data_IF_205188957946
#
_entry.id   IF_205188957946
#
_cell.length_a   1.000
_cell.length_b   1.000
_cell.length_c   1.000
_cell.angle_alpha   90.00
_cell.angle_beta   90.00
_cell.angle_gamma   90.00
#
_symmetry.space_group_name_H-M   'P 1'
#
loop_
_entity.id
_entity.type
_entity.pdbx_description
1 polymer ?
#
# COMPACT_ATOMS: atom_id res chain seq x y z
N UNK A 1 -5.57 -20.27 -13.68
CA UNK A 1 -6.40 -18.96 -14.07
C UNK A 1 -5.50 -17.68 -13.38
N UNK A 2 -5.27 -17.83 -12.20
CA UNK A 2 -4.37 -16.56 -11.52
C UNK A 2 -2.77 -16.25 -12.18
N UNK A 3 -2.18 -17.88 -11.82
CA UNK A 3 -0.82 -17.92 -12.44
C UNK A 3 -0.79 -17.74 -14.01
N UNK A 4 -1.57 -17.68 -14.74
CA UNK A 4 -1.65 -16.92 -16.24
C UNK A 4 -1.98 -15.75 -16.63
N UNK A 5 -2.60 -15.43 -15.97
CA UNK A 5 -3.23 -13.85 -15.53
C UNK A 5 -1.56 -13.03 -14.59
N UNK A 6 -0.74 -13.40 -13.80
CA UNK A 6 0.44 -13.32 -13.04
C UNK A 6 1.34 -12.64 -14.16
N UNK A 7 1.75 -14.26 -14.78
CA UNK A 7 2.66 -13.91 -16.27
C UNK A 7 2.19 -12.89 -16.66
N UNK A 8 0.81 -12.63 -17.75
CA UNK A 8 0.70 -11.62 -18.37
C UNK A 8 0.44 -10.34 -17.70
N UNK A 9 0.75 -10.09 -16.76
CA UNK A 9 0.83 -9.09 -15.69
C UNK A 9 2.59 -8.48 -16.03
N UNK A 10 3.33 -9.46 -15.69
CA UNK A 10 4.34 -9.19 -15.33
C UNK A 10 5.37 -8.94 -16.88
N UNK A 11 4.51 -9.46 -18.02
CA UNK A 11 4.97 -9.27 -19.15
C UNK A 11 4.30 -7.76 -19.78
N UNK A 12 2.93 -7.28 -19.25
CA UNK A 12 2.78 -5.79 -19.59
C UNK A 12 2.92 -4.69 -19.00
N UNK A 13 3.89 -5.10 -17.72
CA UNK A 13 4.53 -4.31 -16.76
C UNK A 13 5.81 -3.93 -16.51
N UNK A 14 6.38 -5.07 -17.48
CA UNK A 14 8.13 -5.06 -17.85
C UNK A 14 8.24 -4.25 -19.73
N UNK A 15 7.22 -4.03 -20.38
CA UNK A 15 6.84 -3.39 -21.14
C UNK A 15 7.10 -1.98 -21.43
N UNK A 16 8.10 -0.76 -21.22
CA UNK A 16 7.96 -0.02 -20.79
C UNK A 16 6.65 1.13 -21.23
N UNK A 17 5.83 0.56 -21.74
CA UNK A 17 4.24 0.99 -21.89
C UNK A 17 3.14 0.03 -21.53
N UNK A 18 3.41 0.65 -20.23
CA UNK A 18 1.54 -0.03 -20.12
C UNK A 18 0.77 1.54 -20.38
N UNK A 19 0.72 1.00 -21.94
CA UNK A 19 -0.41 1.87 -22.91
C UNK A 19 -1.54 1.30 -22.36
N UNK A 20 -2.61 2.26 -23.08
CA UNK A 20 -4.21 1.51 -23.37
C UNK A 20 -4.15 0.09 -23.86
N UNK A 21 -3.80 -0.19 -24.64
CA UNK A 21 -3.45 -1.60 -25.22
C UNK A 21 -2.94 -2.89 -24.58
N UNK A 22 -2.33 -2.38 -23.29
CA UNK A 22 -1.84 -3.35 -22.39
C UNK A 22 -2.88 -3.30 -21.23
N UNK A 23 -3.64 -2.64 -20.97
CA UNK A 23 -4.93 -2.59 -19.94
C UNK A 23 -6.08 -3.33 -20.58
N UNK A 24 -6.60 -3.12 -22.28
CA UNK A 24 -7.16 -3.95 -22.60
C UNK A 24 -7.22 -5.48 -22.83
N UNK A 25 -5.74 -5.48 -23.14
CA UNK A 25 -5.62 -7.16 -23.13
C UNK A 25 -5.88 -7.83 -21.67
N UNK A 26 -5.15 -7.04 -20.78
CA UNK A 26 -6.13 -7.75 -19.39
C UNK A 26 -7.38 -7.68 -19.25
N UNK A 27 -8.16 -6.73 -19.64
CA UNK A 27 -9.57 -7.21 -19.44
C UNK A 27 -9.93 -8.01 -20.33
N UNK A 28 -9.36 -8.38 -21.63
CA UNK A 28 -9.47 -9.40 -22.37
C UNK A 28 -9.50 -10.54 -21.56
N UNK A 29 -8.25 -10.63 -21.10
CA UNK A 29 -7.73 -12.02 -20.57
C UNK A 29 -8.63 -12.13 -19.44
N UNK A 30 -8.85 -11.55 -18.31
CA UNK A 30 -9.73 -11.92 -17.43
C UNK A 30 -11.32 -12.42 -17.91
N UNK A 31 -12.05 -11.27 -18.89
CA UNK A 31 -13.10 -12.11 -19.76
C UNK A 31 -13.29 -13.31 -20.47
N UNK A 32 -12.05 -13.99 -20.85
CA UNK A 32 -11.85 -15.12 -21.12
C UNK A 32 -11.07 -15.96 -19.91
N UNK A 33 -10.57 -15.55 -18.93
CA UNK A 33 -10.69 -16.40 -17.39
C UNK A 33 -11.67 -16.47 -16.83
N UNK A 34 -12.50 -15.65 -16.83
CA UNK A 34 -13.63 -15.78 -16.24
C UNK A 34 -13.73 -15.23 -14.81
N UNK A 35 -12.33 -14.30 -14.76
CA UNK A 35 -12.65 -13.59 -13.67
C UNK A 35 -13.01 -12.14 -13.43
N UNK A 36 -13.20 -11.43 -12.47
CA UNK A 36 -13.76 -10.34 -11.87
C UNK A 36 -12.90 -9.30 -12.16
N UNK A 37 -13.61 -7.79 -12.67
CA UNK A 37 -12.53 -7.28 -12.27
C UNK A 37 -11.60 -6.57 -10.75
N UNK A 38 -12.38 -7.18 -9.85
CA UNK A 38 -11.92 -6.91 -8.47
C UNK A 38 -11.18 -8.06 -8.11
N UNK A 39 -11.16 -9.73 -8.65
CA UNK A 39 -10.21 -10.23 -8.83
C UNK A 39 -9.00 -9.93 -9.68
N UNK A 40 -8.91 -9.53 -10.21
CA UNK A 40 -7.79 -8.56 -11.28
C UNK A 40 -7.10 -7.42 -10.47
N UNK A 41 -8.20 -6.69 -9.89
CA UNK A 41 -7.18 -5.99 -8.87
C UNK A 41 -6.52 -6.11 -7.80
N UNK A 42 -7.37 -7.64 -6.98
CA UNK A 42 -6.75 -8.07 -6.05
C UNK A 42 -4.89 -8.80 -6.53
N UNK A 43 -5.34 -9.47 -7.49
CA UNK A 43 -4.00 -9.92 -8.28
C UNK A 43 -3.10 -9.27 -8.16
N UNK A 44 -3.54 -8.03 -8.73
CA UNK A 44 -2.65 -6.99 -9.29
C UNK A 44 -1.78 -6.28 -8.21
N UNK A 45 -2.64 -5.88 -7.06
CA UNK A 45 -1.95 -5.55 -5.90
C UNK A 45 -1.46 -6.18 -4.88
N UNK A 46 -1.32 -7.97 -4.77
CA UNK A 46 -0.74 -8.78 -4.66
C UNK A 46 0.70 -9.03 -5.03
N UNK A 47 0.59 -9.07 -6.58
CA UNK A 47 2.02 -9.02 -7.55
C UNK A 47 2.68 -7.96 -7.19
N UNK A 48 2.09 -6.91 -7.10
CA UNK A 48 2.54 -4.95 -6.84
C UNK A 48 3.43 -5.43 -5.76
N UNK A 49 2.94 -6.30 -4.25
CA UNK A 49 3.31 -5.72 -3.09
C UNK A 49 4.44 -6.60 -3.34
N UNK A 50 4.02 -8.31 -3.95
CA UNK A 50 5.67 -9.08 -3.84
C UNK A 50 6.68 -8.44 -4.89
N UNK A 51 6.43 -7.82 -5.85
CA UNK A 51 7.62 -7.17 -6.26
C UNK A 51 8.73 -6.16 -5.94
N UNK A 52 7.71 -5.54 -5.45
CA UNK A 52 8.07 -4.55 -4.57
C UNK A 52 9.00 -4.80 -3.42
N UNK A 53 8.34 -5.79 -2.51
CA UNK A 53 9.11 -6.48 -1.54
C UNK A 53 10.17 -7.21 -1.43
N UNK A 54 10.50 -7.17 -2.70
CA UNK A 54 11.89 -8.22 -3.01
C UNK A 54 12.81 -6.97 -4.13
N UNK A 55 12.25 -5.51 -4.49
CA UNK A 55 13.26 -5.24 -5.44
C UNK A 55 14.23 -5.00 -4.42
N UNK A 56 14.59 -4.88 -3.42
CA UNK A 56 16.45 -4.59 -2.95
C UNK A 56 17.12 -6.28 -3.39
N UNK A 57 16.16 -7.26 -3.09
CA UNK A 57 17.26 -8.32 -3.27
C UNK A 57 17.06 -8.77 -5.25
N UNK A 58 15.74 -8.17 -6.11
CA UNK A 58 15.97 -8.15 -7.23
C UNK A 58 16.59 -6.90 -8.04
N UNK A 59 18.04 -6.86 -8.10
CA UNK A 59 18.73 -6.15 -8.59
C UNK A 59 18.26 -5.76 -10.30
N UNK A 60 17.69 -6.14 -10.84
CA UNK A 60 17.08 -5.90 -12.15
C UNK A 60 15.76 -4.71 -12.10
N UNK A 61 15.30 -4.38 -10.45
CA UNK A 61 13.59 -3.49 -10.48
C UNK A 61 14.13 -2.59 -9.86
N UNK A 62 15.33 -2.43 -9.26
CA UNK A 62 15.87 -1.19 -8.33
C UNK A 62 15.63 0.06 -9.29
N UNK A 63 15.64 0.22 -10.81
CA UNK A 63 16.14 1.29 -11.29
C UNK A 63 15.21 1.27 -12.41
N UNK A 64 13.84 0.93 -12.26
CA UNK A 64 12.84 0.98 -13.40
C UNK A 64 11.57 1.88 -13.37
N UNK A 65 11.43 2.79 -14.11
CA UNK A 65 10.40 3.59 -14.45
C UNK A 65 9.11 3.35 -13.56
N UNK A 66 8.90 1.63 -14.03
CA UNK A 66 7.16 1.21 -13.78
C UNK A 66 7.64 0.83 -12.05
N UNK A 67 8.25 0.57 -11.69
CA UNK A 67 8.45 0.52 -10.37
C UNK A 67 7.95 1.52 -9.19
N UNK A 68 8.42 3.12 -9.56
CA UNK A 68 7.98 4.36 -9.32
C UNK A 68 5.93 4.61 -9.20
N UNK A 69 5.55 4.23 -10.37
CA UNK A 69 4.18 3.92 -10.83
C UNK A 69 3.47 2.82 -10.07
N UNK A 70 4.16 1.70 -9.53
CA UNK A 70 3.68 0.55 -8.48
C UNK A 70 3.27 1.40 -7.51
N UNK A 71 4.35 1.78 -6.80
CA UNK A 71 4.52 2.11 -5.24
C UNK A 71 3.24 3.63 -5.67
N UNK A 72 3.37 3.97 -6.25
CA UNK A 72 2.21 5.32 -6.71
C UNK A 72 0.60 4.59 -6.55
N UNK A 73 0.38 3.72 -6.95
CA UNK A 73 -0.72 3.05 -7.46
C UNK A 73 -1.31 1.92 -6.24
N UNK A 74 -0.06 1.29 -5.66
CA UNK A 74 -0.47 1.05 -4.03
C UNK A 74 -0.76 2.40 -3.10
N UNK A 75 -0.34 3.01 -3.34
CA UNK A 75 -0.44 4.26 -2.40
C UNK A 75 -1.84 4.94 -2.51
N UNK A 76 -2.22 4.94 -3.71
CA UNK A 76 -3.77 5.51 -3.98
C UNK A 76 -4.85 4.24 -3.53
N UNK A 77 -4.37 2.81 -3.97
CA UNK A 77 -5.14 1.85 -3.43
C UNK A 77 -5.29 2.01 -2.01
N UNK A 78 -4.50 1.86 -0.95
CA UNK A 78 -4.18 1.81 0.22
C UNK A 78 -5.06 3.78 0.92
N UNK A 79 -5.03 4.74 0.20
CA UNK A 79 -5.73 5.86 -0.27
C UNK A 79 -7.15 5.49 0.43
N UNK A 80 -7.37 4.91 -0.87
CA UNK A 80 -8.74 4.62 -1.27
C UNK A 80 -9.84 3.69 -0.11
N UNK A 81 -9.17 2.83 0.17
CA UNK A 81 -9.31 1.73 1.28
C UNK A 81 -9.51 2.21 2.81
N UNK A 82 -8.55 2.99 3.03
CA UNK A 82 -8.46 3.70 4.15
C UNK A 82 -9.89 4.81 4.36
N UNK A 83 -9.98 5.61 3.43
CA UNK A 83 -10.92 6.16 3.14
C UNK A 83 -12.35 5.60 3.46
N UNK A 84 -12.71 4.38 2.49
CA UNK A 84 -13.33 3.74 2.98
C UNK A 84 -13.99 3.08 4.09
N UNK A 85 -13.04 2.92 4.93
CA UNK A 85 -13.11 2.39 6.58
C UNK A 85 -12.41 3.62 7.56
N UNK A 86 -13.08 4.85 7.17
CA UNK A 86 -12.77 5.78 8.08
C UNK A 86 -13.22 5.60 9.31
N UNK A 87 -15.07 5.69 9.53
CA UNK A 87 -15.73 5.59 10.80
C UNK A 87 -14.99 4.24 11.60
N UNK A 88 -14.33 3.22 11.21
CA UNK A 88 -14.33 2.15 11.81
C UNK A 88 -12.66 1.93 12.59
N UNK A 89 -11.81 3.26 11.31
CA UNK A 89 -10.84 2.76 11.85
C UNK A 89 -10.38 4.26 13.04
N UNK A 90 -11.52 5.10 12.97
CA UNK A 90 -11.30 6.38 14.39
C UNK A 90 -12.17 5.58 15.43
N UNK A 91 -12.79 4.51 15.15
CA UNK A 91 -13.27 4.20 16.88
C UNK A 91 -12.18 3.12 17.46
N UNK A 92 -11.65 1.94 16.43
CA UNK A 92 -10.58 1.22 17.10
C UNK A 92 -9.31 1.65 16.97
N UNK A 93 -9.29 3.30 16.70
CA UNK A 93 -8.07 3.74 17.25
C UNK A 93 -8.20 4.45 18.41
N UNK A 94 -9.14 5.31 18.67
CA UNK A 94 -9.71 5.95 20.22
C UNK A 94 -9.30 4.55 20.74
N UNK A 95 -9.69 3.69 20.98
CA UNK A 95 -9.06 2.44 21.98
C UNK A 95 -7.68 2.16 22.09
N UNK A 96 -7.19 2.87 21.30
CA UNK A 96 -5.70 2.27 21.14
C UNK A 96 -4.66 3.80 21.35
N UNK A 97 -4.70 3.89 22.33
CA UNK A 97 -3.90 5.07 23.27
C UNK A 97 -2.35 4.52 22.98
N UNK A 98 -1.79 3.74 22.57
CA UNK A 98 -0.28 3.47 22.39
C UNK A 98 -0.29 3.89 21.25
N UNK A 99 -1.21 4.17 19.78
CA UNK A 99 -1.69 4.27 18.69
C UNK A 99 -0.82 6.23 18.96
N UNK A 100 -2.01 6.79 19.39
CA UNK A 100 -2.11 8.43 20.07
C UNK A 100 -0.11 8.50 19.99
N UNK A 101 0.14 7.73 20.87
CA UNK A 101 1.37 8.54 21.41
C UNK A 101 2.42 7.98 20.86
N UNK A 102 2.53 6.99 19.82
CA UNK A 102 3.67 6.51 18.74
C UNK A 102 4.01 7.45 17.58
N UNK A 103 2.28 7.90 17.29
CA UNK A 103 2.07 8.99 16.09
C UNK A 103 2.81 10.25 16.86
N UNK A 104 2.40 10.93 17.85
CA UNK A 104 2.98 12.04 18.40
C UNK A 104 4.47 12.16 18.28
N UNK A 105 5.40 11.37 18.69
CA UNK A 105 6.61 10.70 19.14
C UNK A 105 7.38 10.85 17.46
N UNK A 106 6.23 10.46 16.50
CA UNK A 106 7.27 10.18 15.31
C UNK A 106 6.99 11.23 14.12
N UNK A 107 6.16 12.62 14.86
CA UNK A 107 5.70 13.33 13.81
C UNK A 107 6.65 14.66 13.56
N UNK A 108 7.90 14.35 14.52
CA UNK A 108 8.69 15.31 14.57
C UNK A 108 9.69 15.49 13.29
N UNK A 109 9.67 16.80 12.86
CA UNK A 109 10.64 17.09 11.30
C UNK A 109 11.82 16.71 11.30
N UNK A 110 12.69 16.64 12.43
CA UNK A 110 14.31 16.26 12.26
C UNK A 110 14.49 15.04 12.85
N UNK A 111 13.79 13.61 12.24
CA UNK A 111 14.03 12.66 12.03
C UNK A 111 15.22 11.93 11.25
N UNK A 112 16.38 11.18 11.66
CA UNK A 112 17.01 10.66 10.91
C UNK A 112 16.41 9.57 10.32
N UNK A 113 17.36 8.76 8.83
CA UNK A 113 17.16 7.83 8.13
C UNK A 113 16.71 6.53 9.20
N UNK A 114 17.55 6.62 10.46
CA UNK A 114 17.43 5.18 10.77
C UNK A 114 16.17 5.32 11.65
N UNK A 115 16.25 6.47 12.77
CA UNK A 115 14.72 6.64 13.10
C UNK A 115 13.18 6.37 11.81
N UNK A 116 13.58 7.53 11.19
CA UNK A 116 11.94 6.91 10.10
C UNK A 116 12.41 5.42 10.33
N UNK A 117 13.02 4.67 9.78
CA UNK A 117 12.74 3.24 9.67
C UNK A 117 12.67 2.44 11.20
N UNK A 118 13.12 3.17 12.19
CA UNK A 118 12.52 2.43 12.97
C UNK A 118 10.58 2.98 13.48
N UNK A 119 10.37 4.06 13.15
CA UNK A 119 9.28 4.66 13.05
C UNK A 119 8.54 3.87 12.69
N UNK A 120 8.81 3.53 11.14
CA UNK A 120 7.79 3.35 10.30
C UNK A 120 7.70 1.83 10.82
N UNK A 121 8.46 1.00 11.59
CA UNK A 121 8.27 -0.60 11.79
C UNK A 121 7.51 -0.61 13.36
N UNK A 122 7.69 0.17 13.83
CA UNK A 122 6.67 0.48 14.97
C UNK A 122 5.24 1.09 14.75
N UNK A 123 4.74 1.76 13.82
CA UNK A 123 3.71 2.03 13.24
C UNK A 123 3.04 0.99 13.12
N UNK A 124 3.96 0.02 11.93
CA UNK A 124 3.36 -0.88 10.71
C UNK A 124 2.97 -1.73 12.05
N UNK A 125 3.64 -2.15 12.83
CA UNK A 125 3.28 -3.16 13.71
C UNK A 125 2.24 -3.01 14.98
N UNK A 126 2.16 -1.84 15.43
CA UNK A 126 0.82 -1.41 15.94
C UNK A 126 -0.27 -1.29 14.92
N UNK A 127 -0.48 -1.22 13.78
CA UNK A 127 -1.25 -0.87 12.88
C UNK A 127 -1.91 -2.60 12.47
N UNK A 128 -1.15 -3.51 12.17
CA UNK A 128 -1.47 -4.82 12.52
C UNK A 128 -2.19 -5.28 13.51
N UNK A 129 -1.84 -4.47 14.98
CA UNK A 129 -3.12 -4.89 15.95
C UNK A 129 -4.29 -4.58 15.73
N UNK A 130 -4.73 -3.65 14.91
CA UNK A 130 -6.11 -3.01 14.37
C UNK A 130 -6.74 -3.97 13.82
N UNK A 131 -7.71 -4.37 13.25
CA UNK A 131 -9.01 -4.93 12.51
C UNK A 131 -9.19 -4.55 11.13
N UNK A 132 -9.09 -3.28 11.10
CA UNK A 132 -9.29 -2.64 10.08
C UNK A 132 -8.11 -2.77 9.31
N UNK A 133 -7.10 -2.41 9.90
CA UNK A 133 -5.76 -2.49 8.67
C UNK A 133 -5.41 -3.60 8.23
N UNK A 134 -5.32 -4.60 9.20
CA UNK A 134 -5.49 -5.89 8.88
C UNK A 134 -6.45 -6.49 7.32
N UNK A 135 -7.43 -5.62 7.29
CA UNK A 135 -8.35 -5.74 6.14
C UNK A 135 -8.28 -5.06 5.40
N UNK A 136 -6.82 -4.15 5.26
CA UNK A 136 -6.30 -2.76 4.30
C UNK A 136 -5.34 -3.75 3.41
N UNK A 137 -5.04 -4.90 3.77
CA UNK A 137 -3.92 -5.71 3.36
C UNK A 137 -2.52 -4.75 2.87
N UNK A 138 -2.63 -3.69 4.13
CA UNK A 138 -1.05 -2.65 3.51
C UNK A 138 -0.05 -3.54 3.82
N UNK A 139 0.84 -3.45 2.02
CA UNK A 139 2.25 -4.16 2.48
C UNK A 139 3.25 -3.36 2.96
N UNK A 140 3.27 -4.25 4.33
CA UNK A 140 4.29 -3.77 4.88
C UNK A 140 5.93 -3.23 4.69
N UNK A 141 6.05 -3.56 4.04
CA UNK A 141 7.61 -3.19 3.93
C UNK A 141 7.68 -1.72 2.64
N UNK A 142 6.38 -1.61 1.98
CA UNK A 142 6.66 -0.47 1.01
C UNK A 142 5.69 0.99 1.43
N UNK A 143 5.62 1.01 2.42
CA UNK A 143 4.75 2.43 3.41
C UNK A 143 6.02 2.95 4.11
N UNK A 144 5.99 4.32 3.31
CA UNK A 144 7.25 5.13 4.10
C UNK A 144 6.32 5.58 5.50
N UNK A 145 7.40 5.99 6.09
CA UNK A 145 6.73 6.73 7.30
C UNK A 145 6.09 8.19 7.04
N UNK A 146 6.29 9.34 6.58
CA UNK A 146 5.37 10.02 5.85
C UNK A 146 4.35 9.50 5.13
N UNK A 147 4.27 8.28 4.80
CA UNK A 147 2.96 7.55 3.79
C UNK A 147 2.03 7.34 4.98
N UNK A 148 2.19 6.76 5.90
CA UNK A 148 1.64 6.32 7.05
C UNK A 148 1.06 7.66 8.38
N UNK A 149 2.04 8.45 8.36
CA UNK A 149 1.29 9.49 9.03
C UNK A 149 0.74 10.46 8.29
N UNK A 150 0.42 10.58 6.58
CA UNK A 150 -0.16 11.11 5.81
C UNK A 150 -1.87 10.43 6.37
N UNK A 151 -1.80 9.33 5.48
CA UNK A 151 -3.04 7.95 6.16
C UNK A 151 -3.89 8.32 7.38
N UNK A 152 -3.13 8.59 7.98
CA UNK A 152 -3.60 8.27 9.46
C UNK A 152 -3.72 9.42 9.85
N UNK A 153 -3.37 10.44 10.21
CA UNK A 153 -3.56 12.13 10.01
C UNK A 153 -5.01 12.76 9.19
N UNK A 154 -5.24 12.43 8.07
CA UNK A 154 -6.53 12.73 7.53
C UNK A 154 -7.37 11.74 7.87
N UNK A 155 -7.38 10.58 8.57
CA UNK A 155 -8.36 9.56 8.36
C UNK A 155 -8.99 8.93 10.11
N UNK A 156 -8.13 9.09 11.13
CA UNK A 156 -8.02 8.58 12.12
C UNK A 156 -8.20 9.53 13.25
N UNK A 157 -7.68 11.19 13.37
CA UNK A 157 -7.42 12.04 14.62
C UNK A 157 -8.63 12.95 14.25
N UNK A 158 -9.54 13.15 15.96
CA UNK A 158 -9.81 13.80 15.79
C UNK A 158 -8.82 15.60 15.83
N UNK A 159 -9.25 16.48 15.27
CA UNK A 159 -8.76 17.67 15.40
C UNK A 159 -8.08 18.33 16.26
N UNK A 160 -7.97 17.82 17.22
CA UNK A 160 -7.87 18.67 18.74
C UNK A 160 -6.14 17.76 18.88
N UNK A 161 -5.92 16.63 18.31
CA UNK A 161 -4.25 16.57 17.73
C UNK A 161 -3.49 16.69 16.78
N UNK A 162 -4.39 18.06 15.65
CA UNK A 162 -3.57 18.55 14.98
C UNK A 162 -2.99 19.92 15.32
N UNK A 163 -2.76 20.14 16.98
CA UNK A 163 -2.39 21.54 17.50
C UNK A 163 -1.31 21.25 17.98
#
# INVERSE_FOLDING_TARGET
KRYFLELAFLTVITDHKVDEAGQDFLYQLISKLDLTTEELDQSFTALETVLLQYKQQLNFLEKKPWISRMQGKLQDHASKIVQKNKDRLKNESRESRKLYTLLARWRTENLTPAEKEKGREQLVDLLKTLPVFVIIGLPGTFITLPFLLSILSKSVFPSSFQQ
#
